data_IF_611474217335
#
_entry.id   IF_611474217335
#
_cell.length_a   1.000
_cell.length_b   1.000
_cell.length_c   1.000
_cell.angle_alpha   90.00
_cell.angle_beta   90.00
_cell.angle_gamma   90.00
#
_symmetry.space_group_name_H-M   'P 1'
#
loop_
_entity.id
_entity.type
_entity.pdbx_description
1 polymer ?
#
# COMPACT_ATOMS: atom_id res chain seq x y z
N UNK A 1 -11.82 13.53 -0.45
CA UNK A 1 -11.91 14.81 0.77
C UNK A 1 -9.93 14.76 1.30
N UNK A 2 -9.73 15.61 1.38
CA UNK A 2 -8.28 15.99 1.96
C UNK A 2 -8.57 16.46 3.37
N UNK A 3 -8.15 15.70 4.57
CA UNK A 3 -8.03 16.13 5.43
C UNK A 3 -6.50 16.05 5.96
N UNK A 4 -6.39 17.40 6.38
CA UNK A 4 -4.84 18.17 6.83
C UNK A 4 -5.52 18.73 8.28
N UNK A 5 -4.62 17.88 9.36
CA UNK A 5 -4.33 18.61 10.95
C UNK A 5 -2.73 18.91 11.01
N UNK A 6 -2.89 20.58 10.88
CA UNK A 6 -1.81 21.10 11.10
C UNK A 6 -1.69 20.97 12.76
N UNK A 7 -0.52 20.48 13.18
CA UNK A 7 -0.47 21.46 14.71
C UNK A 7 0.62 22.71 14.86
N UNK A 8 -0.06 23.41 14.60
CA UNK A 8 0.70 25.16 15.06
C UNK A 8 1.43 24.95 16.49
N UNK A 9 2.86 24.38 16.21
CA UNK A 9 3.51 24.44 17.64
C UNK A 9 3.98 22.99 17.28
N UNK A 10 4.89 22.97 18.43
CA UNK A 10 5.57 21.23 19.00
C UNK A 10 5.12 20.02 19.72
N UNK A 11 3.75 20.21 19.08
CA UNK A 11 2.41 19.10 19.99
C UNK A 11 3.07 17.90 19.24
N UNK A 12 2.31 17.21 19.86
CA UNK A 12 1.99 15.45 19.88
C UNK A 12 0.48 15.10 19.44
N UNK A 13 -0.07 14.59 17.99
CA UNK A 13 -0.98 14.75 17.42
C UNK A 13 -1.45 13.28 17.24
N UNK A 14 -2.96 12.61 17.42
CA UNK A 14 -2.96 11.58 17.24
C UNK A 14 -4.11 11.36 16.28
N UNK A 15 -4.39 10.55 15.58
CA UNK A 15 -5.40 10.16 14.28
C UNK A 15 -5.09 8.88 14.30
N UNK A 16 -6.71 8.80 14.42
CA UNK A 16 -7.40 7.43 14.10
C UNK A 16 -8.50 7.10 13.06
N UNK A 17 -8.20 6.72 12.24
CA UNK A 17 -8.89 6.73 11.20
C UNK A 17 -9.67 5.65 10.51
N UNK A 18 -10.67 5.65 10.03
CA UNK A 18 -11.49 3.80 9.09
C UNK A 18 -11.86 4.71 7.99
N UNK A 19 -11.58 3.99 6.91
CA UNK A 19 -12.03 4.01 5.11
C UNK A 19 -12.70 2.72 4.71
N UNK A 20 -14.08 2.44 4.75
CA UNK A 20 -14.79 1.30 4.09
C UNK A 20 -15.49 1.89 2.85
N UNK A 21 -15.06 1.18 1.31
CA UNK A 21 -15.05 1.14 0.25
C UNK A 21 -16.06 0.02 -0.29
N UNK A 22 -16.85 0.24 -0.74
CA UNK A 22 -17.57 -1.04 -1.97
C UNK A 22 -18.31 -0.60 -3.11
N UNK A 23 -17.49 -1.41 -3.78
CA UNK A 23 -17.30 -0.88 -5.51
C UNK A 23 -18.54 -1.88 -5.64
N UNK A 24 -19.93 -1.56 -6.28
CA UNK A 24 -20.88 -2.65 -6.44
C UNK A 24 -20.90 -2.81 -8.17
N UNK A 25 -21.39 -4.18 -8.49
CA UNK A 25 -21.63 -4.61 -9.34
C UNK A 25 -20.94 -3.92 -10.87
N UNK A 26 -20.56 -3.93 -11.80
CA UNK A 26 -20.00 -3.26 -13.11
C UNK A 26 -19.42 -1.89 -12.46
N UNK A 27 -18.75 -1.61 -11.48
CA UNK A 27 -18.70 -0.12 -10.98
C UNK A 27 -17.38 -0.03 -11.34
N UNK A 28 -16.81 0.65 -11.92
CA UNK A 28 -15.60 1.84 -11.60
C UNK A 28 -15.17 2.59 -10.42
N UNK A 29 -14.58 2.42 -9.95
CA UNK A 29 -14.07 3.37 -9.03
C UNK A 29 -12.72 3.89 -8.99
N UNK A 30 -11.80 5.32 -8.95
CA UNK A 30 -10.73 5.59 -8.90
C UNK A 30 -10.88 6.46 -7.73
N UNK A 31 -9.99 6.05 -6.75
CA UNK A 31 -9.71 6.84 -5.60
C UNK A 31 -8.19 7.18 -5.89
N UNK A 32 -8.05 8.27 -4.67
CA UNK A 32 -6.87 9.04 -4.51
C UNK A 32 -6.47 9.24 -3.25
N UNK A 33 -5.85 8.76 -2.08
CA UNK A 33 -5.97 9.37 -1.30
C UNK A 33 -4.34 9.92 -0.71
N UNK A 34 -4.54 11.11 -0.03
CA UNK A 34 -2.78 11.58 0.71
C UNK A 34 -3.27 11.69 1.82
N UNK A 35 -1.85 11.25 2.30
CA UNK A 35 -1.65 10.96 3.77
C UNK A 35 -0.58 12.00 4.29
N UNK A 36 -0.95 13.27 4.43
CA UNK A 36 -0.03 14.44 4.72
C UNK A 36 0.25 15.07 5.87
N UNK A 37 -0.26 14.12 7.35
CA UNK A 37 0.04 14.46 8.54
C UNK A 37 1.45 15.27 8.84
N UNK A 38 1.51 16.06 10.05
CA UNK A 38 2.05 16.56 10.49
C UNK A 38 3.13 15.65 11.48
N UNK A 39 4.54 15.99 10.94
CA UNK A 39 5.70 15.40 12.03
C UNK A 39 5.67 15.34 13.22
N UNK A 40 4.37 16.15 13.91
CA UNK A 40 4.10 15.78 15.57
C UNK A 40 3.18 14.48 15.45
N UNK A 41 1.90 13.77 14.21
CA UNK A 41 1.60 13.74 14.54
C UNK A 41 1.57 11.78 14.12
N UNK A 42 0.90 10.91 15.36
CA UNK A 42 0.85 9.75 15.02
C UNK A 42 -0.35 9.74 14.46
N UNK A 43 -0.36 8.26 13.21
CA UNK A 43 -1.45 8.20 12.49
C UNK A 43 -1.75 6.55 12.45
N UNK A 44 -2.92 6.43 12.95
CA UNK A 44 -3.37 5.03 12.77
C UNK A 44 -4.37 5.06 12.02
N UNK A 45 -4.31 3.93 10.73
CA UNK A 45 -5.93 4.05 10.03
C UNK A 45 -6.12 2.33 9.79
N UNK A 46 -7.03 1.87 9.69
CA UNK A 46 -7.90 0.89 8.79
C UNK A 46 -8.67 1.15 7.41
N UNK A 47 -8.24 0.56 6.27
CA UNK A 47 -8.97 0.46 5.28
C UNK A 47 -9.43 -0.39 4.61
N UNK A 48 -10.75 -0.68 4.38
CA UNK A 48 -10.64 -1.70 3.56
C UNK A 48 -11.60 -1.59 2.64
N UNK A 49 -11.62 -2.18 1.42
CA UNK A 49 -12.28 -2.37 -0.31
C UNK A 49 -12.86 -3.63 -0.43
N UNK A 50 -14.37 -3.37 -0.64
CA UNK A 50 -14.87 -4.55 -1.40
C UNK A 50 -15.44 -4.57 -2.64
N UNK A 51 -15.28 -5.32 -3.54
CA UNK A 51 -15.25 -5.17 -5.05
C UNK A 51 -15.99 -6.72 -5.49
N UNK A 52 -17.34 -6.23 -6.02
CA UNK A 52 -17.99 -6.81 -6.49
C UNK A 52 -18.09 -7.08 -7.99
N UNK A 53 -18.92 -8.13 -8.54
CA UNK A 53 -18.84 -8.96 -10.04
C UNK A 53 -18.81 -7.76 -10.99
N UNK A 54 -18.02 -7.54 -11.52
CA UNK A 54 -16.93 -7.17 -13.52
C UNK A 54 -16.73 -5.77 -12.44
N UNK A 55 -16.69 -5.52 -11.27
CA UNK A 55 -16.55 -3.81 -10.66
C UNK A 55 -14.52 -4.11 -10.61
N UNK A 56 -14.43 -2.48 -10.66
CA UNK A 56 -13.13 -2.37 -10.53
C UNK A 56 -12.39 -1.40 -9.88
N UNK A 57 -11.49 -1.34 -8.98
CA UNK A 57 -11.21 -0.09 -8.43
C UNK A 57 -9.61 -0.04 -8.58
N UNK A 58 -9.67 1.14 -8.49
CA UNK A 58 -7.85 1.87 -8.98
C UNK A 58 -7.82 2.53 -7.65
N UNK A 59 -6.79 2.22 -6.79
CA UNK A 59 -6.53 3.19 -5.50
C UNK A 59 -5.16 3.66 -5.28
N UNK A 60 -5.02 5.14 -5.42
CA UNK A 60 -3.67 5.68 -5.69
C UNK A 60 -3.60 6.16 -4.35
N UNK A 61 -2.51 5.94 -3.60
CA UNK A 61 -1.97 6.24 -2.04
C UNK A 61 -0.76 7.37 -2.28
N UNK A 62 -1.32 8.22 -1.89
CA UNK A 62 0.55 9.24 -1.49
C UNK A 62 0.79 9.64 0.60
N UNK A 63 1.51 8.98 0.76
CA UNK A 63 1.92 9.02 2.23
C UNK A 63 3.25 9.74 2.36
N UNK A 64 3.30 10.59 2.48
CA UNK A 64 4.10 11.76 2.97
C UNK A 64 4.10 12.39 4.53
N UNK A 65 3.26 12.42 5.64
CA UNK A 65 3.36 12.81 6.40
C UNK A 65 3.82 12.03 7.39
N UNK A 66 3.23 12.38 9.03
CA UNK A 66 3.05 11.75 10.11
C UNK A 66 4.56 11.88 10.47
N UNK A 67 4.69 11.31 12.29
CA UNK A 67 5.71 10.57 12.71
C UNK A 67 6.18 9.02 12.56
N UNK A 68 4.81 8.91 13.00
CA UNK A 68 4.34 7.18 13.08
C UNK A 68 3.31 7.20 12.04
N UNK A 69 3.11 6.42 11.07
CA UNK A 69 1.77 5.83 10.64
C UNK A 69 1.47 4.38 10.58
N UNK A 70 0.47 3.47 10.92
CA UNK A 70 0.49 2.54 11.11
C UNK A 70 -0.70 2.80 10.17
N UNK A 71 -1.01 1.32 9.21
CA UNK A 71 -2.02 1.60 8.19
C UNK A 71 -2.16 0.15 7.88
N UNK A 72 -3.52 -0.33 7.93
CA UNK A 72 -3.69 -1.69 7.16
C UNK A 72 -4.59 -1.68 5.92
N UNK A 73 -4.83 -1.70 4.98
CA UNK A 73 -5.20 -1.12 3.95
C UNK A 73 -5.67 -2.82 3.80
N UNK A 74 -6.70 -3.43 2.97
CA UNK A 74 -7.20 -4.69 2.72
C UNK A 74 -8.07 -4.52 1.61
N UNK A 75 -8.30 -5.29 0.17
CA UNK A 75 -8.72 -5.44 -0.58
C UNK A 75 -9.07 -6.60 -1.20
N UNK A 76 -10.77 -6.85 -1.03
CA UNK A 76 -11.52 -8.45 -0.76
C UNK A 76 -12.04 -8.02 -2.15
N UNK A 77 -12.03 -9.04 -2.97
CA UNK A 77 -12.62 -9.59 -4.37
C UNK A 77 -13.51 -10.28 -4.50
N UNK A 78 -14.84 -9.86 -3.75
CA UNK A 78 -15.70 -11.21 -3.36
C UNK A 78 -16.51 -11.57 -4.83
N UNK A 79 -16.21 -11.18 -5.79
CA UNK A 79 -17.30 -11.17 -7.14
C UNK A 79 -16.22 -11.17 -8.08
N UNK A 80 -17.04 -12.50 -9.07
CA UNK A 80 -16.41 -13.60 -10.20
C UNK A 80 -15.92 -11.81 -11.27
N UNK A 81 -14.74 -11.90 -11.89
CA UNK A 81 -13.54 -11.00 -12.83
C UNK A 81 -13.61 -9.46 -11.88
N UNK A 82 -13.49 -9.85 -10.61
CA UNK A 82 -13.63 -8.20 -9.91
C UNK A 82 -11.75 -7.88 -10.04
N UNK A 83 -11.67 -6.51 -10.79
CA UNK A 83 -9.87 -6.22 -10.15
C UNK A 83 -9.85 -5.14 -9.47
N UNK A 84 -8.27 -5.02 -9.01
CA UNK A 84 -8.28 -4.06 -7.94
C UNK A 84 -6.80 -3.73 -8.56
N UNK A 85 -6.59 -2.40 -9.04
CA UNK A 85 -4.97 -2.23 -8.70
C UNK A 85 -4.86 -1.07 -7.83
N UNK A 86 -3.69 -1.09 -6.99
CA UNK A 86 -3.40 -0.31 -5.64
C UNK A 86 -1.62 0.09 -6.11
N UNK A 87 -1.77 1.33 -6.08
CA UNK A 87 -0.82 2.06 -6.01
C UNK A 87 -0.29 2.82 -4.91
N UNK A 88 0.70 3.21 -4.72
CA UNK A 88 1.62 3.77 -3.60
C UNK A 88 2.68 4.27 -3.85
N UNK A 89 3.33 6.15 -3.78
CA UNK A 89 3.66 6.53 -3.36
C UNK A 89 4.13 6.61 -1.59
N UNK A 90 5.65 6.59 -1.03
CA UNK A 90 6.11 7.20 -0.22
C UNK A 90 7.23 7.82 -0.15
N UNK A 91 6.87 8.85 0.52
CA UNK A 91 8.54 9.83 0.95
C UNK A 91 8.61 9.78 2.30
N UNK A 92 10.16 9.87 2.78
CA UNK A 92 9.79 9.32 4.60
C UNK A 92 11.36 10.47 4.63
N UNK A 93 11.14 10.96 5.86
CA UNK A 93 12.64 12.26 6.45
C UNK A 93 12.63 11.98 7.93
N UNK A 94 14.00 12.64 8.34
CA UNK A 94 14.34 12.70 9.37
C UNK A 94 14.01 11.80 10.37
N UNK A 95 12.90 11.19 10.65
CA UNK A 95 13.21 9.95 12.23
C UNK A 95 11.40 9.45 12.14
N UNK A 96 10.99 9.70 10.76
CA UNK A 96 9.45 9.42 10.40
C UNK A 96 9.89 7.84 10.14
N UNK A 97 8.36 6.73 10.26
CA UNK A 97 8.29 5.58 10.27
C UNK A 97 7.14 5.27 9.84
N UNK A 98 6.82 4.98 8.67
CA UNK A 98 5.86 4.71 7.85
C UNK A 98 5.52 2.84 8.02
N UNK A 99 4.34 2.39 8.68
CA UNK A 99 4.28 1.12 8.26
C UNK A 99 3.22 0.51 7.54
N UNK A 100 2.83 -0.04 6.59
CA UNK A 100 1.85 -0.40 6.14
C UNK A 100 1.62 -2.35 5.73
N UNK A 101 0.61 -2.60 6.25
CA UNK A 101 -0.06 -3.90 6.00
C UNK A 101 -1.13 -3.70 4.74
N UNK A 102 -0.77 -4.48 3.92
CA UNK A 102 -1.82 -4.78 2.73
C UNK A 102 -2.10 -6.47 2.71
N UNK A 103 -3.53 -6.42 2.14
CA UNK A 103 -3.87 -7.75 2.16
C UNK A 103 -4.68 -7.69 0.55
N UNK A 104 -4.72 -8.50 -0.36
CA UNK A 104 -5.10 -8.13 -1.64
C UNK A 104 -5.88 -10.23 -1.61
N UNK A 105 -7.54 -10.02 -1.02
CA UNK A 105 -7.69 -11.23 -0.72
C UNK A 105 -8.94 -11.43 -2.00
N UNK A 106 -8.80 -12.79 -2.98
CA UNK A 106 -9.82 -13.29 -3.69
C UNK A 106 -10.03 -14.36 -3.14
N UNK A 107 -11.07 -14.11 -3.10
CA UNK A 107 -12.28 -15.07 -2.69
C UNK A 107 -13.53 -15.33 -3.68
N UNK A 108 -13.35 -14.87 -4.92
CA UNK A 108 -14.15 -15.13 -5.86
C UNK A 108 -13.58 -15.70 -7.24
N UNK A 109 -13.60 -16.52 -8.25
CA UNK A 109 -13.03 -16.61 -9.06
C UNK A 109 -12.79 -15.43 -10.72
N UNK A 110 -11.81 -16.06 -11.20
CA UNK A 110 -11.23 -14.94 -12.28
C UNK A 110 -10.45 -13.39 -12.15
N UNK A 111 -10.52 -13.52 -10.86
CA UNK A 111 -9.99 -12.06 -10.26
C UNK A 111 -8.95 -11.85 -10.76
N UNK A 112 -8.68 -10.39 -10.54
CA UNK A 112 -7.01 -9.70 -10.99
C UNK A 112 -6.63 -8.64 -9.78
N UNK A 113 -5.64 -8.45 -9.01
CA UNK A 113 -5.15 -7.95 -8.28
C UNK A 113 -3.68 -7.04 -8.82
N UNK A 114 -3.52 -6.18 -8.80
CA UNK A 114 -2.08 -5.78 -9.27
C UNK A 114 -1.31 -4.30 -7.95
N UNK A 115 -0.68 -4.16 -7.02
CA UNK A 115 -0.34 -3.32 -5.94
C UNK A 115 1.44 -3.49 -6.50
N UNK A 116 1.46 -1.50 -6.25
CA UNK A 116 2.75 -1.43 -6.60
C UNK A 116 3.03 -0.35 -5.23
N UNK A 117 3.90 -0.44 -4.67
CA UNK A 117 4.39 0.75 -3.67
C UNK A 117 5.50 0.92 -4.14
N UNK A 118 6.06 2.11 -4.02
CA UNK A 118 7.48 2.56 -4.42
C UNK A 118 7.72 3.84 -3.05
N UNK A 119 8.61 3.01 -2.73
CA UNK A 119 9.56 4.18 -1.45
C UNK A 119 10.80 4.78 -1.94
N UNK A 120 10.61 6.09 -1.27
CA UNK A 120 11.82 7.08 -0.71
C UNK A 120 12.20 7.78 0.17
N UNK A 121 13.39 7.24 0.63
CA UNK A 121 13.35 7.15 2.38
C UNK A 121 15.09 7.86 2.43
N UNK A 122 14.67 8.93 3.36
CA UNK A 122 15.84 9.47 3.53
C UNK A 122 15.83 9.93 5.29
N UNK A 123 17.26 10.30 5.52
CA UNK A 123 18.22 10.46 6.79
C UNK A 123 18.25 9.60 7.62
N UNK A 124 17.36 8.77 8.52
CA UNK A 124 17.10 7.86 9.48
C UNK A 124 16.00 7.52 9.54
N UNK A 125 14.89 7.92 8.58
CA UNK A 125 13.22 7.17 8.43
C UNK A 125 13.47 5.58 7.93
N UNK A 126 12.04 5.26 8.26
CA UNK A 126 12.08 3.39 8.15
C UNK A 126 10.96 3.68 7.77
N UNK A 127 11.10 2.79 6.71
CA UNK A 127 9.67 2.33 6.01
C UNK A 127 9.48 0.54 5.97
N UNK A 128 8.28 0.14 6.51
CA UNK A 128 8.30 -1.17 6.73
C UNK A 128 6.97 -1.55 6.07
N UNK A 129 6.89 -2.37 4.80
CA UNK A 129 5.46 -2.77 4.08
C UNK A 129 5.54 -4.46 4.23
N UNK A 130 4.67 -4.75 4.81
CA UNK A 130 4.21 -5.81 4.48
C UNK A 130 2.99 -6.54 3.43
N UNK A 131 2.75 -6.98 2.57
CA UNK A 131 2.12 -7.48 1.56
C UNK A 131 1.62 -8.73 2.32
N UNK A 132 0.26 -8.87 1.84
CA UNK A 132 -0.30 -10.50 1.76
C UNK A 132 -1.38 -10.76 0.14
N UNK A 133 -1.28 -11.76 -0.06
CA UNK A 133 -2.26 -12.22 -1.05
C UNK A 133 -2.45 -13.53 -1.02
N UNK A 134 -3.76 -13.42 -0.42
CA UNK A 134 -4.74 -14.12 0.09
C UNK A 134 -5.31 -15.14 -1.15
N UNK A 135 -5.65 -16.52 -1.39
CA UNK A 135 -6.24 -16.63 -2.38
C UNK A 135 -7.03 -17.98 -1.83
N UNK A 136 -8.44 -17.47 -1.77
CA UNK A 136 -9.73 -18.70 -1.17
C UNK A 136 -9.55 -20.18 -2.42
N UNK A 137 -9.79 -21.45 -1.94
CA UNK A 137 -10.04 -22.45 -2.74
C UNK A 137 -10.47 -22.39 -4.02
N UNK A 138 -12.03 -21.36 -3.54
CA UNK A 138 -13.10 -21.48 -5.14
C UNK A 138 -12.26 -20.26 -5.73
N UNK A 139 -11.34 -19.25 -5.82
CA UNK A 139 -10.64 -18.03 -6.10
C UNK A 139 -10.38 -18.56 -7.56
N UNK A 140 -10.56 -19.86 -8.29
CA UNK A 140 -10.02 -20.20 -9.37
C UNK A 140 -9.75 -19.24 -10.46
N UNK A 141 -8.28 -19.15 -11.55
CA UNK A 141 -7.78 -18.52 -12.70
C UNK A 141 -8.13 -17.04 -11.98
N UNK A 142 -7.24 -16.99 -10.69
CA UNK A 142 -7.05 -15.52 -10.13
C UNK A 142 -5.36 -15.15 -10.66
N UNK A 143 -5.15 -14.16 -10.98
CA UNK A 143 -4.26 -13.58 -11.49
C UNK A 143 -4.01 -12.45 -10.63
N UNK A 144 -2.65 -12.50 -9.28
CA UNK A 144 -2.39 -12.10 -8.00
C UNK A 144 -0.83 -11.00 -8.53
N UNK A 145 -0.78 -10.04 -7.96
CA UNK A 145 0.52 -9.37 -8.50
C UNK A 145 1.07 -8.43 -7.32
N UNK A 146 1.86 -8.61 -6.38
CA UNK A 146 2.31 -7.29 -5.67
C UNK A 146 3.54 -7.02 -5.92
N UNK A 147 4.14 -5.65 -5.85
CA UNK A 147 5.68 -5.12 -5.59
C UNK A 147 6.16 -3.80 -5.10
N UNK A 148 6.83 -4.07 -4.01
CA UNK A 148 7.36 -3.39 -3.43
C UNK A 148 9.07 -2.63 -4.03
N UNK A 149 9.21 -1.18 -4.16
CA UNK A 149 10.36 -1.07 -4.79
C UNK A 149 11.02 0.55 -4.14
N UNK A 150 11.99 0.68 -3.12
CA UNK A 150 12.48 1.35 -2.61
C UNK A 150 13.50 1.42 -2.57
N UNK A 151 13.80 3.14 -2.81
CA UNK A 151 15.42 3.71 -3.18
C UNK A 151 15.59 4.26 -1.92
N UNK A 152 16.39 3.94 -1.26
CA UNK A 152 17.65 4.43 -0.19
C UNK A 152 18.20 5.75 -0.38
N UNK A 153 18.32 6.90 0.13
CA UNK A 153 18.75 8.38 -0.40
C UNK A 153 19.72 8.59 0.58
N UNK A 154 19.67 8.23 1.75
CA UNK A 154 20.28 7.88 2.90
C UNK A 154 21.17 6.51 3.67
N UNK A 155 21.84 6.79 3.91
CA UNK A 155 23.03 5.58 4.61
C UNK A 155 22.22 4.70 6.04
N UNK A 156 21.37 5.67 7.00
CA UNK A 156 20.68 5.39 7.93
C UNK A 156 19.37 5.41 7.55
N UNK A 157 18.80 5.66 6.59
CA UNK A 157 17.48 4.95 6.20
C UNK A 157 17.31 3.47 6.30
N UNK A 158 16.41 3.03 6.59
CA UNK A 158 15.96 1.75 6.69
C UNK A 158 14.23 1.37 5.56
N UNK A 159 14.34 0.43 4.82
CA UNK A 159 13.22 -0.48 4.25
C UNK A 159 13.01 -1.77 4.68
N UNK A 160 12.08 -1.99 4.72
CA UNK A 160 11.71 -3.92 5.47
C UNK A 160 10.44 -4.17 4.56
N UNK A 161 10.89 -5.24 3.73
CA UNK A 161 9.93 -5.51 2.35
C UNK A 161 9.76 -6.93 3.04
N UNK A 162 8.02 -7.26 3.05
CA UNK A 162 7.92 -8.59 3.54
C UNK A 162 6.59 -8.95 2.94
N UNK A 163 6.78 -9.55 1.79
CA UNK A 163 5.62 -10.13 0.78
C UNK A 163 5.40 -11.73 1.15
N UNK A 164 4.33 -12.00 1.03
CA UNK A 164 3.50 -13.00 1.39
C UNK A 164 2.87 -13.45 0.87
N UNK A 165 2.29 -14.84 0.37
CA UNK A 165 1.17 -15.50 -0.66
C UNK A 165 0.45 -16.63 0.46
N UNK A 166 -0.05 -16.67 0.49
CA UNK A 166 -1.28 -17.76 1.14
C UNK A 166 -2.53 -18.29 0.15
N UNK A 167 -2.33 -19.44 -0.63
CA UNK A 167 -2.91 -19.91 -1.90
C UNK A 167 -3.56 -21.10 -1.14
N UNK A 168 -4.91 -21.63 -1.50
CA UNK A 168 -5.43 -22.41 -1.12
C UNK A 168 -6.20 -22.91 -2.72
N UNK A 169 -6.19 -22.52 -4.13
CA UNK A 169 -6.31 -22.46 -5.28
C UNK A 169 -5.24 -23.51 -6.47
N UNK A 170 -5.72 -23.82 -7.28
CA UNK A 170 -4.72 -24.82 -7.78
C UNK A 170 -4.41 -23.93 -9.35
N UNK A 171 -5.40 -23.55 -10.04
CA UNK A 171 -5.34 -22.77 -11.51
C UNK A 171 -5.41 -21.03 -11.28
N UNK A 172 -4.11 -20.79 -10.50
CA UNK A 172 -3.58 -19.37 -10.16
C UNK A 172 -2.24 -18.63 -10.78
N UNK A 173 -2.25 -17.75 -10.96
CA UNK A 173 -0.86 -17.00 -10.98
C UNK A 173 -0.47 -15.85 -10.00
N UNK A 174 -0.01 -16.16 -9.07
CA UNK A 174 0.41 -15.38 -7.77
C UNK A 174 1.72 -15.05 -8.31
N UNK A 175 2.15 -13.78 -7.74
CA UNK A 175 3.56 -13.61 -7.41
C UNK A 175 3.62 -12.65 -6.68
N UNK A 176 5.10 -12.52 -6.27
CA UNK A 176 5.33 -10.72 -5.83
C UNK A 176 7.11 -10.73 -6.28
N UNK A 177 7.15 -9.15 -5.74
CA UNK A 177 8.35 -8.53 -6.06
C UNK A 177 8.74 -7.92 -4.87
N UNK A 178 10.01 -7.61 -4.16
CA UNK A 178 10.70 -6.33 -3.32
C UNK A 178 11.93 -6.14 -3.58
N UNK A 179 11.87 -4.78 -4.07
CA UNK A 179 13.50 -4.08 -3.84
C UNK A 179 14.02 -2.90 -3.46
N UNK A 180 15.34 -2.87 -2.48
CA UNK A 180 15.74 -1.83 -1.90
C UNK A 180 16.98 -1.39 -2.45
N UNK A 181 17.13 -0.52 -3.09
CA UNK A 181 18.51 -0.12 -3.52
C UNK A 181 19.06 1.41 -3.44
N UNK A 182 19.89 2.07 -3.31
CA UNK A 182 20.74 2.87 -3.40
C UNK A 182 20.90 3.51 -4.84
N UNK A 183 20.67 4.81 -4.63
CA UNK A 183 21.73 5.45 -6.16
C UNK A 183 22.95 5.50 -5.68
N UNK A 184 23.86 4.68 -6.80
CA UNK A 184 25.02 5.32 -6.45
C UNK A 184 25.54 6.68 -7.39
N UNK A 185 26.44 7.73 -6.01
CA UNK A 185 26.81 8.65 -6.80
C UNK A 185 27.49 9.07 -8.08
N UNK A 186 28.16 7.86 -8.84
CA UNK A 186 28.71 7.78 -10.34
C UNK A 186 27.79 7.59 -11.07
N UNK A 187 26.62 7.01 -10.88
CA UNK A 187 25.24 6.98 -11.73
C UNK A 187 24.67 8.26 -11.85
N UNK A 188 24.38 9.21 -10.90
CA UNK A 188 24.14 10.24 -10.34
C UNK A 188 24.87 11.17 -11.18
N UNK A 189 26.17 11.03 -11.34
CA UNK A 189 27.27 11.63 -11.68
C UNK A 189 26.73 11.88 -13.55
N UNK A 190 26.66 10.47 -14.26
CA UNK A 190 26.52 10.13 -15.45
C UNK A 190 25.19 10.44 -16.45
N UNK A 191 24.13 10.45 -14.96
CA UNK A 191 22.60 11.30 -15.77
C UNK A 191 22.52 12.62 -15.74
#
# INVERSE_FOLDING_TARGET
ETATCGTAGSGTGFHCGGTEIVVGKNALLRMVNVQNWDRGVWHVARQKAVIHENAKLQWTLAALGSRLSQVAQDVALVGKNAEAQVNGVMFTEGKQQLVYNTLQHHEAPSCRSDLLYKGALQDRSRLVWRGMIKVDKAAQKTDGYQRNDNLMLSDAARSDSIPGLEIEADDVRCTHGATSGRVDEEQIFYA
#
